data_IF_586649010783
#
_entry.id   IF_586649010783
#
_cell.length_a   1.000
_cell.length_b   1.000
_cell.length_c   1.000
_cell.angle_alpha   90.00
_cell.angle_beta   90.00
_cell.angle_gamma   90.00
#
_symmetry.space_group_name_H-M   'P 1'
#
loop_
_entity.id
_entity.type
_entity.pdbx_description
1 polymer ?
#
# COMPACT_ATOMS: atom_id res chain seq x y z
N UNK A 1 -4.49 -16.29 60.54
CA UNK A 1 -5.89 -17.34 60.51
C UNK A 1 -5.45 -17.95 59.44
N UNK A 2 -5.99 -19.22 59.74
CA UNK A 2 -5.46 -19.95 58.10
C UNK A 2 -7.00 -20.01 57.47
N UNK A 3 -7.34 -19.56 56.32
CA UNK A 3 -8.50 -19.92 55.84
C UNK A 3 -8.85 -21.30 55.58
N UNK A 4 -10.25 -21.52 55.76
CA UNK A 4 -10.80 -22.72 56.18
C UNK A 4 -10.63 -23.50 54.65
N UNK A 5 -10.85 -24.55 54.38
CA UNK A 5 -10.84 -25.51 53.05
C UNK A 5 -11.60 -25.12 51.98
N UNK A 6 -13.15 -24.69 52.64
CA UNK A 6 -13.91 -24.38 51.93
C UNK A 6 -14.09 -22.75 51.67
N UNK A 7 -13.22 -21.72 52.06
CA UNK A 7 -12.90 -20.24 51.87
C UNK A 7 -12.20 -20.47 50.70
N UNK A 8 -10.86 -21.28 51.14
CA UNK A 8 -9.93 -21.34 49.84
C UNK A 8 -10.54 -21.62 48.47
N UNK A 9 -11.41 -22.67 48.63
CA UNK A 9 -12.14 -23.03 47.45
C UNK A 9 -12.77 -22.56 46.53
N UNK A 10 -13.69 -21.39 47.25
CA UNK A 10 -14.45 -20.09 46.80
C UNK A 10 -13.49 -19.39 46.09
N UNK A 11 -12.27 -18.85 47.54
CA UNK A 11 -11.20 -17.73 46.49
C UNK A 11 -10.81 -18.41 45.39
N UNK A 12 -10.76 -19.67 45.22
CA UNK A 12 -9.99 -20.23 43.74
C UNK A 12 -11.03 -20.19 42.35
N UNK A 13 -12.45 -20.60 42.80
CA UNK A 13 -12.85 -20.73 41.76
C UNK A 13 -13.58 -19.21 41.56
N UNK A 14 -13.58 -18.16 41.98
CA UNK A 14 -13.71 -16.85 41.73
C UNK A 14 -12.50 -16.11 41.19
N UNK A 15 -11.37 -16.65 41.57
CA UNK A 15 -10.64 -15.98 40.80
C UNK A 15 -10.22 -17.08 39.16
N UNK A 16 -10.53 -18.23 39.19
CA UNK A 16 -10.41 -18.75 38.16
C UNK A 16 -11.52 -18.51 37.36
N UNK A 17 -12.77 -17.92 37.18
CA UNK A 17 -13.39 -17.42 36.80
C UNK A 17 -13.61 -15.85 36.06
N UNK A 18 -12.79 -15.11 37.13
CA UNK A 18 -12.53 -13.54 36.77
C UNK A 18 -11.42 -14.21 35.91
N UNK A 19 -10.60 -15.09 36.00
CA UNK A 19 -9.02 -15.30 34.44
C UNK A 19 -9.40 -15.63 33.42
N UNK A 20 -10.85 -16.36 33.24
CA UNK A 20 -11.56 -17.05 31.78
C UNK A 20 -12.74 -16.14 31.27
N UNK A 21 -13.27 -15.57 32.18
CA UNK A 21 -13.60 -14.08 31.69
C UNK A 21 -12.57 -12.98 31.07
N UNK A 22 -11.48 -12.62 32.02
CA UNK A 22 -10.52 -11.69 31.31
C UNK A 22 -10.05 -12.18 30.28
N UNK A 23 -9.55 -13.38 30.07
CA UNK A 23 -8.94 -14.19 28.73
C UNK A 23 -10.50 -14.20 28.00
N UNK A 24 -11.48 -14.41 27.77
CA UNK A 24 -12.55 -13.89 26.70
C UNK A 24 -13.33 -13.00 26.35
N UNK A 25 -13.07 -11.91 27.26
CA UNK A 25 -12.79 -10.24 27.11
C UNK A 25 -11.54 -10.28 26.35
N UNK A 26 -10.64 -10.45 25.79
CA UNK A 26 -9.67 -10.24 25.28
C UNK A 26 -9.07 -10.76 24.30
N UNK A 27 -10.44 -11.80 23.57
CA UNK A 27 -10.49 -13.17 22.76
C UNK A 27 -11.27 -12.26 22.17
N UNK A 28 -12.53 -11.87 22.55
CA UNK A 28 -13.33 -10.68 21.93
C UNK A 28 -13.12 -9.79 21.19
N UNK A 29 -12.09 -8.79 22.07
CA UNK A 29 -11.70 -7.75 21.95
C UNK A 29 -10.56 -7.90 20.50
N UNK A 30 -9.54 -9.18 20.53
CA UNK A 30 -8.62 -9.48 19.32
C UNK A 30 -9.33 -9.73 17.88
N UNK A 31 -10.13 -10.53 18.17
CA UNK A 31 -11.63 -10.66 17.07
C UNK A 31 -12.36 -9.64 16.52
N UNK A 32 -12.99 -8.63 16.97
CA UNK A 32 -13.14 -7.18 16.66
C UNK A 32 -12.12 -6.22 16.39
N UNK A 33 -10.74 -6.85 16.61
CA UNK A 33 -9.99 -5.78 16.26
C UNK A 33 -9.35 -6.54 14.98
N UNK A 34 -10.05 -7.99 14.67
CA UNK A 34 -9.31 -8.57 13.09
C UNK A 34 -10.51 -7.79 12.00
N UNK A 35 -11.63 -7.82 12.50
CA UNK A 35 -12.73 -7.41 11.54
C UNK A 35 -12.19 -6.13 10.81
N UNK A 36 -12.41 -6.53 9.55
CA UNK A 36 -12.22 -5.21 8.11
C UNK A 36 -13.45 -5.54 7.62
N UNK A 37 -13.92 -4.15 7.09
CA UNK A 37 -14.46 -3.90 5.91
C UNK A 37 -14.08 -4.21 4.45
N UNK A 38 -12.78 -4.04 4.46
CA UNK A 38 -11.84 -4.00 3.20
C UNK A 38 -11.74 -5.67 3.54
N UNK A 39 -12.19 -6.76 4.15
CA UNK A 39 -11.35 -8.11 4.10
C UNK A 39 -9.64 -8.43 3.96
N UNK A 40 -9.28 -7.21 4.50
CA UNK A 40 -7.60 -7.46 4.11
C UNK A 40 -7.33 -8.05 5.80
N UNK A 41 -5.86 -8.38 5.69
CA UNK A 41 -5.08 -8.59 7.41
C UNK A 41 -5.03 -7.40 7.66
N UNK A 42 -5.26 -6.43 9.10
CA UNK A 42 -5.43 -5.57 9.15
C UNK A 42 -4.10 -4.57 9.34
N UNK A 43 -2.71 -5.32 9.80
CA UNK A 43 -1.21 -4.92 8.85
C UNK A 43 -0.90 -4.62 7.66
N UNK A 44 -1.97 -5.14 6.80
CA UNK A 44 -1.83 -5.58 5.58
C UNK A 44 -2.48 -3.92 4.89
N UNK A 45 -3.42 -3.67 5.19
CA UNK A 45 -4.46 -2.59 5.39
C UNK A 45 -3.97 -1.35 6.23
N UNK A 46 -3.57 -1.27 7.34
CA UNK A 46 -2.59 -0.21 7.43
C UNK A 46 -1.54 0.32 7.10
N UNK A 47 -1.05 -0.86 6.44
CA UNK A 47 0.16 -0.67 5.33
C UNK A 47 0.07 0.29 3.80
N UNK A 48 -0.93 -0.15 2.96
CA UNK A 48 -1.85 0.43 2.53
C UNK A 48 -1.92 1.73 2.99
N UNK A 49 -2.28 2.46 4.09
CA UNK A 49 -3.10 3.64 4.11
C UNK A 49 -2.02 4.66 4.00
N UNK A 50 -1.21 4.07 4.06
CA UNK A 50 1.07 4.32 3.76
C UNK A 50 0.64 4.85 2.30
N UNK A 51 0.95 3.70 1.58
CA UNK A 51 1.22 3.46 0.22
C UNK A 51 1.31 4.86 -0.70
N UNK A 52 0.02 5.30 -0.46
CA UNK A 52 -0.33 6.65 -1.76
C UNK A 52 -0.38 7.98 -0.43
N UNK A 53 0.62 7.90 0.10
CA UNK A 53 0.94 8.84 1.06
C UNK A 53 -0.82 9.38 1.66
N UNK A 54 -0.97 10.50 2.11
CA UNK A 54 -2.80 11.16 2.34
C UNK A 54 -4.20 10.75 1.56
N UNK A 55 -3.85 10.15 0.12
CA UNK A 55 -4.64 10.07 -0.84
C UNK A 55 -5.14 8.89 -0.25
N UNK A 56 -4.08 7.62 -0.24
CA UNK A 56 -4.46 6.19 0.36
C UNK A 56 -5.25 6.53 1.83
N UNK A 57 -4.63 7.05 2.54
CA UNK A 57 -5.40 7.37 4.06
C UNK A 57 -7.01 7.76 3.71
N UNK A 58 -7.05 8.74 2.96
CA UNK A 58 -8.33 9.18 2.90
C UNK A 58 -9.48 8.01 1.81
N UNK A 59 -8.96 7.51 1.07
CA UNK A 59 -9.63 6.06 0.58
C UNK A 59 -9.90 5.38 1.59
N UNK A 60 -9.06 4.87 2.26
CA UNK A 60 -9.31 3.63 3.52
C UNK A 60 -9.77 4.18 4.92
N UNK A 61 -9.53 5.50 4.82
CA UNK A 61 -10.46 5.81 5.96
C UNK A 61 -11.93 5.92 6.06
N UNK A 62 -12.32 6.31 4.37
CA UNK A 62 -13.83 6.47 3.86
C UNK A 62 -14.16 4.56 3.67
N UNK A 63 -13.64 4.15 3.23
CA UNK A 63 -13.78 2.79 3.03
C UNK A 63 -14.02 1.17 3.95
N UNK A 64 -13.33 1.84 5.36
CA UNK A 64 -13.04 1.80 6.37
C UNK A 64 -14.09 1.36 7.60
N UNK A 65 -14.62 1.18 8.07
CA UNK A 65 -15.46 1.21 9.33
C UNK A 65 -15.99 0.42 10.74
N UNK A 66 -15.27 -0.63 10.38
CA UNK A 66 -15.19 -1.80 11.53
C UNK A 66 -13.89 -1.48 12.14
N UNK A 67 -12.82 -0.93 11.83
CA UNK A 67 -11.58 -1.75 12.00
C UNK A 67 -10.76 -0.46 12.47
N UNK A 68 -11.40 0.12 14.05
CA UNK A 68 -10.16 1.11 14.42
C UNK A 68 -8.88 1.17 14.64
N UNK A 69 -8.26 0.11 14.41
CA UNK A 69 -6.84 0.41 14.03
C UNK A 69 -6.37 0.96 13.28
N UNK A 70 -7.13 0.50 11.66
CA UNK A 70 -6.91 0.49 10.13
C UNK A 70 -6.89 2.07 10.20
N UNK A 71 -8.31 2.34 10.67
CA UNK A 71 -8.88 3.95 10.63
C UNK A 71 -8.08 4.53 10.98
N UNK A 72 -7.17 4.28 12.44
CA UNK A 72 -6.23 4.95 12.86
C UNK A 72 -4.86 5.61 11.85
N UNK A 73 -4.63 4.12 11.41
CA UNK A 73 -3.17 4.40 10.09
C UNK A 73 -3.69 5.02 9.32
N UNK A 74 -5.14 5.34 8.59
CA UNK A 74 -5.58 5.94 7.36
C UNK A 74 -5.45 7.52 7.80
N UNK A 75 -6.21 7.98 9.03
CA UNK A 75 -5.99 9.35 9.71
C UNK A 75 -5.07 9.63 9.73
N UNK A 76 -3.92 8.96 10.12
CA UNK A 76 -2.35 9.55 10.69
C UNK A 76 -1.71 9.79 9.14
N UNK A 77 -2.22 8.54 8.18
CA UNK A 77 -1.97 9.11 6.84
C UNK A 77 -1.97 10.39 6.11
N UNK A 78 -3.47 10.73 6.34
CA UNK A 78 -4.04 12.07 5.92
C UNK A 78 -3.47 13.14 6.72
N UNK A 79 -3.17 12.93 7.75
CA UNK A 79 -3.02 14.47 8.54
C UNK A 79 -1.38 14.47 8.36
N UNK A 80 -1.06 13.26 8.61
CA UNK A 80 0.66 13.57 8.23
C UNK A 80 0.84 14.29 6.76
N UNK A 81 0.67 13.43 5.80
CA UNK A 81 1.10 13.28 4.64
C UNK A 81 0.00 14.86 3.53
N UNK A 82 -0.60 14.88 4.20
CA UNK A 82 -1.93 15.92 3.97
C UNK A 82 -1.25 17.56 3.84
N UNK A 83 -0.38 17.19 5.22
CA UNK A 83 -0.06 18.58 6.32
C UNK A 83 1.72 18.97 5.41
N UNK A 84 2.24 18.04 5.08
CA UNK A 84 3.60 17.88 4.34
C UNK A 84 3.10 17.84 3.07
N UNK A 85 2.04 17.64 2.48
CA UNK A 85 1.79 18.43 1.04
C UNK A 85 1.39 19.29 1.06
N UNK A 86 0.44 20.38 1.40
CA UNK A 86 0.19 21.79 2.02
C UNK A 86 1.61 22.55 2.28
N UNK A 87 2.31 22.12 3.27
CA UNK A 87 3.73 22.97 3.61
C UNK A 87 4.47 23.33 2.61
N UNK A 88 4.42 21.91 1.74
CA UNK A 88 5.18 21.76 0.43
C UNK A 88 5.20 22.69 -1.05
N UNK A 89 3.33 22.79 -0.92
CA UNK A 89 3.09 24.26 -1.67
C UNK A 89 3.02 25.37 -1.29
N UNK A 90 2.93 25.26 0.15
CA UNK A 90 3.59 26.94 0.68
C UNK A 90 4.68 27.02 0.58
N UNK A 91 6.10 26.28 0.97
CA UNK A 91 6.82 26.54 0.79
C UNK A 91 7.37 27.03 -0.67
N UNK A 92 6.99 26.14 -1.58
CA UNK A 92 7.12 26.40 -3.23
C UNK A 92 7.06 28.03 -3.39
N UNK A 93 6.44 28.93 -2.88
CA UNK A 93 5.90 29.86 -3.15
C UNK A 93 7.16 31.01 -2.77
N UNK A 94 8.29 30.40 -1.74
CA UNK A 94 9.01 31.19 -0.62
C UNK A 94 10.48 31.40 -1.64
N UNK A 95 11.11 32.20 -2.44
CA UNK A 95 12.28 31.76 -3.16
C UNK A 95 13.35 31.65 -2.32
N UNK A 96 14.74 30.44 -2.74
CA UNK A 96 15.58 30.05 -1.82
C UNK A 96 15.54 29.50 -0.36
N UNK A 97 15.08 30.15 0.78
CA UNK A 97 14.70 29.30 1.76
C UNK A 97 13.22 28.45 1.93
N UNK A 98 12.17 28.46 0.83
CA UNK A 98 11.75 27.44 1.24
C UNK A 98 12.11 26.27 -0.01
N UNK A 99 13.10 26.40 -1.06
CA UNK A 99 13.83 25.43 -1.11
C UNK A 99 14.73 24.92 0.14
N UNK A 100 15.00 25.07 0.53
CA UNK A 100 15.60 24.55 1.86
C UNK A 100 15.11 23.43 2.47
N UNK A 101 14.64 24.46 3.07
CA UNK A 101 13.21 23.65 3.97
C UNK A 101 11.97 22.66 2.96
N UNK A 102 11.97 22.82 1.75
CA UNK A 102 11.25 21.36 1.11
C UNK A 102 12.10 20.64 0.79
N UNK A 103 13.11 20.27 1.02
CA UNK A 103 14.67 19.45 0.51
C UNK A 103 14.01 18.45 2.06
N UNK A 104 14.77 19.63 3.07
CA UNK A 104 14.31 19.01 4.30
C UNK A 104 13.41 18.08 4.82
N UNK A 105 12.07 18.85 4.29
CA UNK A 105 10.85 18.12 4.45
C UNK A 105 10.48 16.69 3.63
N UNK A 106 10.94 17.32 2.55
CA UNK A 106 10.95 15.86 1.49
C UNK A 106 11.99 14.91 1.89
N UNK A 107 12.87 15.07 2.43
CA UNK A 107 13.64 13.56 3.29
C UNK A 107 12.67 13.41 4.53
N UNK A 108 12.62 13.83 5.27
CA UNK A 108 12.06 13.62 6.75
C UNK A 108 10.45 12.88 6.10
N UNK A 109 9.87 13.65 5.24
CA UNK A 109 8.79 12.86 4.67
C UNK A 109 8.92 11.88 4.04
N UNK A 110 9.84 10.99 3.35
CA UNK A 110 10.58 10.21 3.26
C UNK A 110 10.48 9.19 4.01
N UNK A 111 11.23 9.68 4.75
CA UNK A 111 11.81 8.66 6.41
C UNK A 111 10.70 8.19 6.91
N UNK A 112 9.85 9.36 7.59
CA UNK A 112 8.48 9.04 7.78
C UNK A 112 7.70 8.16 7.50
N UNK A 113 7.75 8.45 5.65
CA UNK A 113 6.64 7.30 4.97
C UNK A 113 6.93 6.26 5.23
N UNK A 114 8.41 5.56 5.24
CA UNK A 114 8.95 4.30 5.00
C UNK A 114 8.66 3.55 6.44
N UNK A 115 9.17 4.65 7.80
CA UNK A 115 8.59 4.00 8.78
C UNK A 115 7.45 3.26 9.36
N UNK A 116 6.58 4.70 8.67
CA UNK A 116 4.80 4.48 8.97
C UNK A 116 4.85 3.01 8.27
N UNK A 117 5.03 2.61 7.10
CA UNK A 117 4.67 1.28 6.22
C UNK A 117 5.06 0.51 7.10
N UNK A 118 6.28 0.44 7.50
CA UNK A 118 7.22 -0.71 8.12
C UNK A 118 6.50 -1.16 9.44
N UNK A 119 6.09 -0.08 10.28
CA UNK A 119 5.34 -0.45 11.52
C UNK A 119 4.01 -0.53 11.53
N UNK A 120 3.41 -0.28 10.75
CA UNK A 120 1.90 -0.83 10.36
C UNK A 120 1.95 -2.29 9.74
N UNK A 121 2.85 -2.49 8.95
CA UNK A 121 2.85 -3.65 7.82
C UNK A 121 3.44 -4.69 9.20
N UNK A 122 4.21 -4.23 10.08
CA UNK A 122 4.36 -5.49 11.43
C UNK A 122 3.15 -4.95 12.58
N UNK A 123 2.36 -4.49 12.25
CA UNK A 123 0.93 -4.28 13.30
C UNK A 123 0.81 -3.33 14.29
N UNK A 124 2.05 -2.60 14.43
CA UNK A 124 3.19 -1.65 15.07
C UNK A 124 1.87 0.29 14.84
N UNK A 125 1.49 0.50 15.99
CA UNK A 125 0.51 1.49 15.83
C UNK A 125 1.77 2.56 16.51
N UNK A 126 2.23 2.74 15.60
CA UNK A 126 3.33 3.80 15.70
C UNK A 126 2.53 5.60 15.82
N UNK A 127 2.38 6.17 16.82
CA UNK A 127 1.30 7.44 16.89
C UNK A 127 2.86 8.12 16.76
N UNK A 128 2.99 9.54 15.80
CA UNK A 128 3.34 10.88 15.63
C UNK A 128 2.90 11.67 16.62
N UNK A 129 3.80 12.28 17.11
CA UNK A 129 3.29 13.28 17.69
C UNK A 129 2.44 14.15 16.92
N UNK A 130 1.34 14.94 17.46
CA UNK A 130 0.03 16.44 17.34
C UNK A 130 -0.82 15.33 15.83
N UNK A 131 0.46 14.88 15.72
CA UNK A 131 -0.31 13.92 13.67
C UNK A 131 -1.28 12.71 14.52
N UNK A 132 -0.66 11.99 15.44
CA UNK A 132 -1.83 11.11 16.13
C UNK A 132 -2.28 11.00 16.91
N UNK A 133 -2.26 12.17 17.52
CA UNK A 133 -3.11 13.27 18.41
C UNK A 133 -4.86 13.28 17.72
N UNK A 134 -4.46 13.87 16.77
CA UNK A 134 -5.53 14.47 15.42
C UNK A 134 -6.11 13.32 14.85
N UNK A 135 -5.43 11.68 14.47
CA UNK A 135 -5.64 11.08 13.55
C UNK A 135 -6.76 9.57 15.11
N UNK A 136 -6.69 10.09 16.26
CA UNK A 136 -7.17 9.43 16.78
C UNK A 136 -8.46 9.76 17.44
N UNK A 137 -8.64 11.28 17.29
CA UNK A 137 -9.95 12.04 17.10
C UNK A 137 -10.64 11.96 16.31
N UNK A 138 -10.23 11.44 14.98
CA UNK A 138 -10.44 12.16 13.37
C UNK A 138 -11.11 10.14 13.50
N UNK A 139 -10.28 9.26 14.17
CA UNK A 139 -10.52 7.57 13.85
C UNK A 139 -11.85 7.43 15.16
N UNK A 140 -12.14 7.76 16.17
CA UNK A 140 -13.06 7.88 17.37
C UNK A 140 -12.55 6.82 18.10
N UNK A 141 -10.79 7.15 18.10
CA UNK A 141 -10.26 5.84 18.88
C UNK A 141 -9.73 6.23 20.13
N UNK A 142 -10.19 5.97 21.24
CA UNK A 142 -9.60 6.65 22.71
C UNK A 142 -8.37 5.42 22.74
N UNK A 143 -7.53 5.82 23.56
CA UNK A 143 -6.23 5.40 23.98
C UNK A 143 -5.95 4.17 24.21
N UNK A 144 -7.09 3.22 24.78
CA UNK A 144 -7.54 2.01 25.07
C UNK A 144 -7.15 0.98 23.95
N UNK A 145 -7.15 1.35 22.45
CA UNK A 145 -6.63 0.68 21.63
C UNK A 145 -5.27 0.41 21.12
N UNK A 146 -4.59 -0.54 22.40
CA UNK A 146 -3.33 -0.82 21.92
C UNK A 146 -2.95 -1.86 21.27
N UNK A 147 -2.56 -1.47 19.84
CA UNK A 147 -1.92 -2.45 18.91
C UNK A 147 -2.55 -3.46 18.82
N UNK A 148 -2.15 -3.83 16.82
CA UNK A 148 -2.64 -4.97 16.14
C UNK A 148 -1.82 -5.86 16.65
N UNK A 149 -1.95 -7.15 17.86
CA UNK A 149 -0.86 -7.62 17.88
C UNK A 149 -1.35 -9.04 16.40
N UNK A 150 0.00 -8.65 15.74
CA UNK A 150 -0.26 -9.85 14.36
C UNK A 150 -0.54 -11.63 14.52
N UNK A 151 -1.14 -12.35 14.33
CA UNK A 151 -1.75 -13.74 14.80
C UNK A 151 -0.32 -14.33 14.67
N UNK A 152 -0.36 -15.49 15.15
CA UNK A 152 1.36 -15.57 14.73
C UNK A 152 1.00 -16.81 13.40
N UNK A 153 2.10 -16.78 12.69
CA UNK A 153 1.88 -17.23 10.98
C UNK A 153 1.13 -19.00 11.41
N UNK A 154 -0.21 -19.05 11.05
CA UNK A 154 -0.87 -20.50 11.34
C UNK A 154 0.38 -21.58 10.48
N UNK A 155 0.64 -22.83 10.73
CA UNK A 155 1.21 -23.22 9.52
C UNK A 155 0.81 -23.75 8.46
N UNK A 156 0.94 -23.28 7.23
CA UNK A 156 0.30 -23.71 6.04
C UNK A 156 -0.27 -25.32 6.41
N UNK A 157 -1.77 -25.28 6.19
CA UNK A 157 -2.16 -26.59 6.64
C UNK A 157 -2.57 -26.89 7.79
N UNK A 158 -3.58 -26.10 8.43
CA UNK A 158 -4.48 -26.43 9.67
C UNK A 158 -5.90 -25.89 8.73
N UNK A 159 -6.58 -27.24 8.58
CA UNK A 159 -7.91 -27.21 8.14
C UNK A 159 -8.88 -26.19 9.48
N UNK A 160 -9.61 -25.26 9.16
CA UNK A 160 -10.58 -24.56 10.61
C UNK A 160 -11.11 -25.41 11.59
N UNK A 161 -10.68 -24.81 12.36
CA UNK A 161 -10.83 -25.82 13.64
C UNK A 161 -13.00 -25.91 13.56
N UNK A 162 -13.53 -27.33 13.40
CA UNK A 162 -14.58 -27.94 13.35
C UNK A 162 -15.38 -26.84 14.44
N UNK A 163 -16.85 -26.10 13.75
CA UNK A 163 -17.93 -25.88 14.88
C UNK A 163 -17.71 -27.04 15.73
N UNK A 164 -18.02 -27.06 17.37
CA UNK A 164 -18.77 -27.76 18.25
C UNK A 164 -20.19 -27.34 18.01
N UNK A 165 -20.64 -28.44 17.13
CA UNK A 165 -22.34 -27.90 17.61
C UNK A 165 -22.88 -27.97 18.70
N UNK A 166 -23.82 -26.65 19.24
CA UNK A 166 -24.05 -26.98 20.39
C UNK A 166 -25.69 -26.98 19.93
N UNK A 167 -26.24 -28.59 21.16
CA UNK A 167 -27.61 -28.59 20.45
C UNK A 167 -28.77 -27.61 20.20
N UNK A 168 -29.48 -27.44 19.82
CA UNK A 168 -30.44 -26.23 18.94
C UNK A 168 -31.51 -25.98 20.13
N UNK A 169 -31.77 -24.92 20.73
CA UNK A 169 -32.60 -24.11 20.82
C UNK A 169 -33.62 -23.29 20.11
N UNK A 170 -34.70 -23.77 20.12
CA UNK A 170 -36.25 -23.52 19.05
C UNK A 170 -36.17 -22.11 18.47
N UNK A 171 -35.57 -21.81 16.97
CA UNK A 171 -36.25 -20.58 16.66
C UNK A 171 -36.33 -20.17 15.38
N UNK A 172 -37.06 -20.86 14.70
CA UNK A 172 -36.56 -20.76 12.98
C UNK A 172 -36.05 -19.30 12.89
N UNK A 173 -35.50 -19.49 11.49
CA UNK A 173 -35.27 -18.49 10.46
C UNK A 173 -34.45 -17.10 10.32
N UNK A 174 -33.39 -16.90 11.67
CA UNK A 174 -32.19 -16.36 11.64
C UNK A 174 -30.52 -16.49 10.90
N UNK A 175 -30.45 -17.95 10.95
CA UNK A 175 -29.47 -18.84 10.82
C UNK A 175 -29.66 -19.16 9.34
N UNK A 176 -30.73 -19.44 8.76
CA UNK A 176 -30.65 -19.53 7.37
C UNK A 176 -30.39 -18.22 6.44
N UNK A 177 -30.80 -16.96 6.82
CA UNK A 177 -30.50 -15.56 6.33
C UNK A 177 -29.36 -15.50 6.74
N UNK A 178 -28.21 -15.86 8.02
CA UNK A 178 -26.97 -15.22 8.15
C UNK A 178 -26.48 -16.39 7.08
N UNK A 179 -26.68 -17.31 7.02
CA UNK A 179 -26.02 -18.36 6.32
C UNK A 179 -25.63 -18.14 4.66
N UNK A 180 -27.20 -17.81 4.42
CA UNK A 180 -27.25 -17.00 2.89
C UNK A 180 -26.03 -15.60 2.40
N UNK A 181 -26.09 -15.00 3.67
CA UNK A 181 -25.42 -13.73 3.78
C UNK A 181 -23.94 -14.06 3.43
N UNK A 182 -23.73 -15.06 4.75
CA UNK A 182 -22.43 -15.39 4.54
C UNK A 182 -21.76 -16.30 3.19
N UNK A 183 -22.64 -17.20 2.60
CA UNK A 183 -22.39 -17.75 1.32
C UNK A 183 -22.12 -16.00 0.19
N UNK A 184 -23.10 -15.32 0.30
CA UNK A 184 -22.74 -14.12 -0.25
C UNK A 184 -21.61 -13.35 -0.01
N UNK A 185 -21.08 -12.95 0.97
CA UNK A 185 -20.00 -12.93 1.58
C UNK A 185 -18.52 -13.71 1.24
N UNK A 186 -18.74 -14.85 1.53
CA UNK A 186 -17.17 -15.97 1.03
C UNK A 186 -17.01 -15.74 -0.85
N UNK A 187 -18.28 -15.52 -1.72
CA UNK A 187 -17.94 -14.89 -3.11
C UNK A 187 -16.90 -13.86 -3.33
N UNK A 188 -16.57 -13.31 -2.11
CA UNK A 188 -16.08 -11.60 -1.77
C UNK A 188 -14.35 -11.73 -2.52
N UNK A 189 -13.99 -13.25 -3.16
CA UNK A 189 -12.31 -13.08 -3.60
C UNK A 189 -12.42 -11.98 -4.70
N UNK A 190 -13.35 -11.20 -5.40
CA UNK A 190 -13.55 -10.40 -6.49
C UNK A 190 -13.10 -9.47 -5.71
N UNK A 191 -13.19 -8.82 -4.59
CA UNK A 191 -13.06 -7.36 -3.98
C UNK A 191 -11.58 -6.99 -3.62
N UNK A 192 -10.67 -7.97 -3.62
CA UNK A 192 -9.26 -7.42 -3.19
C UNK A 192 -8.75 -7.11 -4.86
N UNK A 193 -8.86 -7.67 -6.01
CA UNK A 193 -8.84 -7.78 -7.32
C UNK A 193 -9.20 -6.35 -7.75
N UNK A 194 -10.35 -5.66 -7.29
CA UNK A 194 -10.90 -4.33 -8.28
C UNK A 194 -10.15 -3.63 -7.30
N UNK A 195 -9.83 -3.75 -6.13
CA UNK A 195 -8.92 -2.51 -5.09
C UNK A 195 -7.28 -2.61 -5.97
N UNK A 196 -6.66 -3.88 -6.53
CA UNK A 196 -5.10 -3.56 -6.91
C UNK A 196 -5.45 -3.35 -8.23
N UNK A 197 -6.53 -3.37 -9.02
CA UNK A 197 -6.54 -3.00 -10.40
C UNK A 197 -7.17 -1.32 -10.48
N UNK A 198 -7.66 -0.48 -9.72
CA UNK A 198 -8.06 0.39 -9.34
C UNK A 198 -6.84 1.26 -9.25
N UNK A 199 -5.56 1.00 -8.22
CA UNK A 199 -4.97 1.43 -8.11
C UNK A 199 -3.98 1.50 -8.99
N UNK A 200 -3.63 0.23 -9.42
CA UNK A 200 -2.87 0.62 -10.85
C UNK A 200 -3.31 1.67 -12.14
N UNK A 201 -4.43 1.18 -12.13
CA UNK A 201 -4.78 2.69 -13.10
C UNK A 201 -4.46 4.32 -12.33
N UNK A 202 -4.64 4.46 -10.85
CA UNK A 202 -4.37 5.57 -10.67
C UNK A 202 -3.18 6.00 -10.68
N UNK A 203 -2.27 5.30 -10.74
CA UNK A 203 -0.69 5.28 -10.68
C UNK A 203 -0.50 5.17 -11.60
N UNK A 204 -1.17 4.50 -12.90
CA UNK A 204 -0.64 4.64 -14.37
C UNK A 204 -1.07 6.13 -14.80
N UNK A 205 -2.14 6.34 -14.67
CA UNK A 205 -2.53 8.29 -14.60
C UNK A 205 -2.11 9.17 -14.03
N UNK A 206 -1.62 9.00 -13.05
CA UNK A 206 -0.47 9.90 -11.95
C UNK A 206 0.71 10.24 -13.54
N UNK A 207 1.26 8.87 -13.50
CA UNK A 207 2.79 8.73 -14.11
C UNK A 207 2.31 9.18 -15.71
N UNK A 208 1.05 9.26 -16.09
CA UNK A 208 1.02 9.74 -17.93
C UNK A 208 0.85 11.03 -17.16
N UNK A 209 0.51 11.87 -16.37
CA UNK A 209 0.40 13.45 -16.07
C UNK A 209 1.52 13.95 -15.57
N UNK A 210 2.11 13.22 -15.37
CA UNK A 210 3.80 13.43 -14.52
C UNK A 210 4.61 13.67 -15.94
N UNK A 211 4.92 12.55 -16.90
CA UNK A 211 5.71 12.55 -17.89
C UNK A 211 5.13 13.03 -19.05
N UNK A 212 3.47 13.66 -19.14
CA UNK A 212 3.46 14.51 -19.99
C UNK A 212 4.20 16.18 -19.79
N UNK A 213 3.53 16.49 -18.87
CA UNK A 213 3.34 17.69 -17.93
C UNK A 213 4.80 18.25 -17.40
N UNK A 214 5.49 17.07 -16.45
CA UNK A 214 6.37 17.58 -15.32
C UNK A 214 7.71 17.06 -15.92
N UNK A 215 7.59 16.59 -16.08
CA UNK A 215 9.41 15.69 -16.39
C UNK A 215 10.60 16.68 -16.32
N UNK A 216 10.26 17.83 -17.21
CA UNK A 216 11.37 18.64 -16.96
C UNK A 216 11.49 19.19 -15.87
N UNK A 217 11.15 18.81 -14.46
CA UNK A 217 11.74 19.09 -13.39
C UNK A 217 12.46 18.34 -12.39
N UNK A 218 12.15 17.22 -13.12
CA UNK A 218 13.50 16.21 -12.73
C UNK A 218 15.03 17.06 -13.56
N UNK A 219 15.48 17.51 -12.78
CA UNK A 219 16.63 18.65 -13.31
C UNK A 219 17.84 18.33 -12.16
N UNK A 220 18.75 19.09 -12.23
CA UNK A 220 19.40 19.59 -11.41
C UNK A 220 19.27 21.06 -11.30
N UNK A 221 19.40 21.68 -9.85
CA UNK A 221 18.74 22.60 -9.47
C UNK A 221 20.74 23.66 -9.29
N UNK A 222 20.49 24.57 -9.82
CA UNK A 222 21.27 25.51 -9.42
C UNK A 222 21.86 27.26 -9.72
N UNK A 223 22.01 27.75 -8.14
CA UNK A 223 22.05 28.69 -8.04
C UNK A 223 23.32 29.39 -8.27
N UNK A 224 23.22 30.62 -8.88
CA UNK A 224 24.01 31.51 -9.23
C UNK A 224 23.83 32.79 -8.60
N UNK A 225 24.78 33.51 -7.83
CA UNK A 225 24.66 34.97 -7.08
C UNK A 225 25.75 35.67 -7.82
N UNK A 226 25.54 37.15 -8.70
CA UNK A 226 26.03 37.82 -9.05
C UNK A 226 25.11 39.19 -8.35
N UNK A 227 25.95 39.62 -7.34
CA UNK A 227 26.23 40.72 -6.02
C UNK A 227 24.65 40.27 -5.49
N UNK A 228 23.89 41.36 -5.70
CA UNK A 228 22.64 40.91 -4.40
C UNK A 228 21.81 40.09 -5.37
N UNK A 229 21.54 39.93 -6.34
CA UNK A 229 20.48 38.86 -7.23
C UNK A 229 20.78 37.56 -6.75
N UNK A 230 20.23 36.48 -6.62
CA UNK A 230 20.25 35.08 -7.26
C UNK A 230 19.67 34.44 -7.77
N UNK A 231 20.11 33.99 -8.97
CA UNK A 231 18.99 33.38 -9.92
C UNK A 231 19.68 31.84 -10.20
N UNK A 232 18.34 31.66 -9.97
CA UNK A 232 18.10 29.86 -10.50
C UNK A 232 17.45 29.24 -11.48
N UNK A 233 18.76 28.58 -11.98
CA UNK A 233 19.10 27.96 -13.10
C UNK A 233 18.77 26.46 -12.84
N UNK A 234 17.35 25.91 -13.95
CA UNK A 234 17.28 24.44 -13.52
C UNK A 234 17.21 24.01 -15.26
N UNK A 235 18.54 23.25 -14.88
CA UNK A 235 19.20 21.93 -16.10
C UNK A 235 18.24 20.57 -15.50
N UNK A 236 17.57 20.45 -16.83
CA UNK A 236 16.72 19.12 -16.92
C UNK A 236 17.29 17.96 -17.09
N UNK A 237 17.53 16.98 -16.44
CA UNK A 237 18.05 15.42 -16.98
C UNK A 237 17.82 14.81 -18.15
N UNK A 238 16.38 15.44 -18.55
CA UNK A 238 16.45 14.45 -20.09
C UNK A 238 16.43 15.42 -21.24
N UNK A 239 16.93 14.56 -22.06
CA UNK A 239 17.26 15.30 -23.25
C UNK A 239 16.10 15.22 -24.28
N UNK A 240 16.23 15.90 -25.42
CA UNK A 240 15.36 15.70 -26.89
C UNK A 240 14.66 14.54 -26.50
N UNK A 241 15.87 13.55 -26.99
CA UNK A 241 15.27 11.91 -27.25
C UNK A 241 14.51 11.35 -26.58
N UNK A 242 13.90 12.08 -25.23
CA UNK A 242 12.89 11.83 -24.41
C UNK A 242 11.45 11.69 -25.19
N UNK A 243 11.24 12.46 -26.00
CA UNK A 243 10.14 12.25 -27.07
C UNK A 243 10.31 11.53 -27.95
N UNK A 244 10.83 10.52 -28.39
CA UNK A 244 11.09 9.18 -28.16
C UNK A 244 10.37 8.01 -27.66
N UNK A 245 11.02 8.39 -26.48
CA UNK A 245 10.75 7.44 -25.09
C UNK A 245 8.88 7.92 -24.64
N UNK A 246 8.41 8.79 -24.48
CA UNK A 246 7.20 9.15 -24.58
C UNK A 246 6.41 8.57 -24.64
N UNK A 247 5.87 8.50 -26.21
CA UNK A 247 4.84 7.75 -26.61
C UNK A 247 4.50 6.25 -26.57
N UNK A 248 5.96 5.38 -26.10
CA UNK A 248 6.13 4.40 -25.68
C UNK A 248 5.66 4.54 -24.12
N UNK A 249 5.97 5.11 -23.02
CA UNK A 249 5.38 5.29 -21.90
C UNK A 249 3.79 5.31 -22.10
N UNK A 250 3.38 6.21 -22.96
CA UNK A 250 2.39 6.61 -23.04
C UNK A 250 1.44 5.44 -23.30
N UNK A 251 1.75 4.56 -24.59
CA UNK A 251 0.77 3.38 -24.59
C UNK A 251 1.06 2.78 -23.52
N UNK A 252 1.85 2.05 -22.87
CA UNK A 252 2.02 0.95 -22.32
C UNK A 252 0.93 1.59 -20.93
N UNK A 253 1.26 2.90 -20.02
CA UNK A 253 0.36 3.04 -19.36
C UNK A 253 -0.96 3.38 -19.99
N UNK A 254 -1.39 3.68 -21.01
CA UNK A 254 -2.71 3.72 -21.81
C UNK A 254 -3.58 2.07 -21.87
N UNK A 255 -2.84 1.67 -21.70
CA UNK A 255 -2.75 -0.32 -22.03
C UNK A 255 -3.32 -0.90 -21.07
N UNK A 256 -2.44 -0.07 -20.00
CA UNK A 256 -2.59 -0.45 -18.54
C UNK A 256 -3.84 -0.30 -17.69
N UNK A 257 -4.10 0.81 -18.09
CA UNK A 257 -5.37 1.49 -17.71
C UNK A 257 -6.64 0.40 -18.17
N UNK A 258 -6.39 0.94 -19.79
CA UNK A 258 -7.79 0.10 -20.68
C UNK A 258 -7.47 -1.40 -19.70
N UNK A 259 -6.59 -2.06 -19.90
CA UNK A 259 -6.30 -3.75 -19.31
C UNK A 259 -7.06 -3.98 -17.74
N UNK A 260 -6.57 -2.77 -16.98
CA UNK A 260 -7.22 -2.89 -15.44
C UNK A 260 -8.49 -2.65 -15.62
N UNK A 261 -9.36 -1.57 -16.48
CA UNK A 261 -11.02 -1.35 -16.70
C UNK A 261 -11.30 -2.94 -17.18
N UNK A 262 -10.63 -3.73 -18.51
CA UNK A 262 -11.41 -4.42 -18.55
C UNK A 262 -11.28 -5.68 -17.56
N UNK A 263 -10.33 -5.85 -16.62
CA UNK A 263 -9.94 -7.00 -15.45
C UNK A 263 -11.22 -6.75 -14.41
N UNK A 264 -11.64 -5.25 -14.44
CA UNK A 264 -12.41 -4.94 -13.36
C UNK A 264 -14.08 -5.11 -14.07
N UNK A 265 -14.30 -5.28 -15.35
CA UNK A 265 -15.58 -5.19 -15.91
C UNK A 265 -15.85 -6.99 -15.83
N UNK A 266 -14.69 -7.64 -16.77
CA UNK A 266 -15.24 -8.90 -17.00
C UNK A 266 -13.90 -9.47 -15.72
N UNK A 267 -14.80 -10.59 -14.71
CA UNK A 267 -13.96 -11.20 -13.92
C UNK A 267 -13.75 -13.02 -14.61
N UNK A 268 -13.25 -12.87 -15.61
CA UNK A 268 -12.48 -14.11 -16.34
C UNK A 268 -11.17 -14.54 -15.55
N UNK A 269 -11.16 -15.94 -14.89
CA UNK A 269 -9.53 -15.92 -14.55
C UNK A 269 -8.58 -16.07 -16.08
N UNK A 270 -9.22 -16.29 -17.09
CA UNK A 270 -7.92 -16.57 -18.16
C UNK A 270 -7.49 -15.06 -18.56
N UNK A 271 -8.69 -14.02 -18.77
CA UNK A 271 -8.49 -12.90 -19.53
C UNK A 271 -7.81 -12.16 -18.63
N UNK A 272 -7.84 -11.93 -16.99
CA UNK A 272 -7.12 -11.49 -16.32
C UNK A 272 -5.43 -11.90 -16.42
N UNK A 273 -5.70 -13.48 -16.40
CA UNK A 273 -3.52 -13.68 -16.99
C UNK A 273 -3.21 -13.22 -18.28
N UNK A 274 -3.92 -13.00 -19.19
CA UNK A 274 -3.91 -12.44 -20.23
C UNK A 274 -3.40 -11.31 -20.34
N UNK A 275 -4.24 -10.63 -20.14
CA UNK A 275 -4.21 -8.74 -19.54
C UNK A 275 -3.21 -8.19 -19.13
N UNK A 276 -3.18 -9.05 -17.98
CA UNK A 276 -1.62 -8.88 -16.96
C UNK A 276 -0.08 -9.31 -17.47
N UNK A 277 -0.05 -10.30 -18.39
CA UNK A 277 1.09 -10.84 -19.19
C UNK A 277 1.04 -9.29 -20.19
N UNK A 278 0.01 -9.28 -20.77
CA UNK A 278 0.19 -8.10 -22.11
C UNK A 278 0.83 -6.73 -21.27
N UNK A 279 -0.15 -6.60 -20.06
CA UNK A 279 0.80 -5.16 -19.56
C UNK A 279 2.00 -5.52 -18.94
N UNK A 280 2.29 -6.83 -18.48
CA UNK A 280 3.86 -7.12 -18.04
C UNK A 280 4.68 -6.92 -19.16
N UNK A 281 4.67 -7.23 -20.37
CA UNK A 281 5.51 -7.33 -21.54
C UNK A 281 5.74 -5.59 -22.16
N UNK A 282 4.52 -4.78 -22.50
CA UNK A 282 4.88 -3.76 -22.43
C UNK A 282 5.59 -2.58 -21.20
N UNK A 283 5.05 -2.80 -19.89
CA UNK A 283 6.24 -2.56 -19.00
C UNK A 283 7.57 -3.07 -19.19
N UNK A 284 8.20 -3.85 -19.65
CA UNK A 284 8.98 -4.37 -19.97
C UNK A 284 9.93 -3.65 -21.33
N UNK A 285 9.21 -3.93 -22.38
CA UNK A 285 9.28 -2.70 -23.49
C UNK A 285 10.03 -1.16 -23.32
N UNK A 286 8.56 -0.58 -22.24
CA UNK A 286 9.51 0.54 -21.86
C UNK A 286 10.56 1.01 -21.30
N UNK A 287 10.95 0.04 -20.19
CA UNK A 287 12.08 -0.12 -19.26
C UNK A 287 13.49 -0.63 -20.19
N UNK A 288 13.01 -1.26 -21.33
CA UNK A 288 14.15 -1.71 -22.26
C UNK A 288 14.50 -0.12 -23.15
N UNK A 289 13.48 -0.12 -23.98
CA UNK A 289 14.14 1.57 -24.91
C UNK A 289 14.26 2.50 -23.87
N UNK A 290 13.66 2.70 -22.34
CA UNK A 290 14.74 3.67 -21.64
C UNK A 290 16.25 3.57 -21.52
N UNK A 291 16.31 2.34 -21.69
CA UNK A 291 17.87 1.45 -21.37
C UNK A 291 18.99 1.83 -22.67
N UNK A 292 17.82 1.56 -24.17
CA UNK A 292 18.24 1.18 -25.32
C UNK A 292 18.34 3.13 -26.05
N UNK A 293 17.70 3.91 -25.95
CA UNK A 293 17.40 5.30 -25.81
C UNK A 293 18.29 5.82 -24.38
N UNK A 294 18.31 5.73 -23.52
CA UNK A 294 18.83 6.69 -22.48
C UNK A 294 19.01 7.81 -22.24
N UNK A 295 17.83 8.59 -22.81
CA UNK A 295 17.52 9.99 -23.28
C UNK A 295 17.98 11.03 -21.70
N UNK A 296 18.81 10.48 -21.02
CA UNK A 296 19.73 11.48 -20.00
C UNK A 296 21.04 11.88 -20.11
N UNK A 297 20.76 13.75 -19.36
CA UNK A 297 22.00 13.99 -19.21
C UNK A 297 22.29 14.06 -17.65
N UNK A 298 23.55 13.60 -17.56
CA UNK A 298 23.60 14.00 -15.65
C UNK A 298 25.44 14.80 -15.69
N UNK A 299 25.45 15.15 -16.78
CA UNK A 299 26.64 16.27 -17.18
C UNK A 299 26.64 17.43 -16.56
N UNK A 300 25.02 17.61 -16.04
CA UNK A 300 24.77 18.39 -15.37
C UNK A 300 25.03 18.70 -14.26
N UNK A 301 25.37 17.90 -13.46
CA UNK A 301 25.57 16.95 -12.44
C UNK A 301 27.34 17.79 -11.98
N UNK A 302 27.41 18.81 -10.70
CA UNK A 302 28.83 18.85 -10.80
C UNK A 302 30.04 18.31 -10.09
N UNK A 303 30.86 18.02 -10.59
CA UNK A 303 31.97 16.84 -10.07
C UNK A 303 32.08 15.41 -11.08
N UNK A 304 32.79 15.19 -12.40
CA UNK A 304 32.98 14.06 -13.09
C UNK A 304 32.63 12.67 -12.62
N UNK A 305 33.09 12.59 -11.00
CA UNK A 305 32.76 11.45 -11.07
C UNK A 305 31.32 11.08 -9.98
N UNK A 306 30.66 12.18 -9.53
CA UNK A 306 29.77 11.95 -9.12
C UNK A 306 28.59 11.96 -10.68
N UNK A 307 28.97 12.98 -11.45
CA UNK A 307 28.10 12.38 -13.20
C UNK A 307 28.00 10.91 -13.54
N UNK A 308 29.09 10.52 -13.41
CA UNK A 308 29.46 9.25 -13.97
C UNK A 308 28.81 8.00 -13.12
N UNK A 309 28.69 8.50 -12.15
CA UNK A 309 28.20 7.12 -10.77
C UNK A 309 26.86 7.23 -10.58
N UNK A 310 25.98 8.76 -11.12
CA UNK A 310 24.43 8.40 -11.46
C UNK A 310 24.32 7.88 -12.90
N UNK A 311 24.99 8.02 -13.96
CA UNK A 311 25.35 7.29 -14.74
C UNK A 311 24.93 6.05 -15.11
N UNK A 312 25.95 5.44 -14.23
CA UNK A 312 26.36 3.99 -14.06
C UNK A 312 24.77 3.81 -13.17
N UNK A 313 24.29 4.63 -11.87
CA UNK A 313 23.43 3.92 -11.22
C UNK A 313 22.12 3.68 -11.80
N UNK A 314 21.70 4.79 -12.53
CA UNK A 314 20.60 4.78 -13.41
C UNK A 314 20.47 3.14 -14.16
N UNK A 315 21.40 3.00 -14.89
CA UNK A 315 21.70 2.12 -15.54
C UNK A 315 21.34 1.36 -14.99
N UNK A 316 22.37 0.63 -13.63
CA UNK A 316 22.09 -0.70 -12.81
C UNK A 316 20.54 -0.67 -12.16
N UNK A 317 19.98 0.46 -11.98
CA UNK A 317 18.49 0.06 -11.84
C UNK A 317 17.89 -0.12 -12.35
N UNK A 318 18.02 0.37 -13.88
CA UNK A 318 17.09 0.19 -14.69
C UNK A 318 17.20 -1.50 -15.42
N UNK A 319 18.49 -2.16 -15.36
CA UNK A 319 18.77 -3.67 -15.95
C UNK A 319 17.70 -4.61 -14.31
N UNK A 320 18.23 -3.67 -13.57
CA UNK A 320 17.40 -4.74 -12.30
C UNK A 320 15.89 -4.72 -12.13
N UNK A 321 15.57 -3.50 -12.52
CA UNK A 321 13.68 -3.07 -12.91
C UNK A 321 13.55 -4.48 -14.21
N UNK A 322 14.03 -4.53 -15.41
CA UNK A 322 14.17 -5.16 -16.63
C UNK A 322 14.25 -6.62 -15.94
N UNK A 323 15.23 -7.09 -15.52
CA UNK A 323 15.47 -8.53 -14.94
C UNK A 323 14.61 -9.01 -13.97
N UNK A 324 13.71 -8.07 -12.92
CA UNK A 324 12.24 -8.08 -11.97
C UNK A 324 11.28 -8.82 -12.94
N UNK A 325 10.93 -7.45 -13.91
CA UNK A 325 9.91 -7.92 -14.94
C UNK A 325 10.22 -9.21 -15.68
N UNK A 326 10.81 -9.33 -16.39
CA UNK A 326 11.46 -10.30 -17.05
C UNK A 326 11.37 -11.77 -16.59
N UNK A 327 12.15 -12.06 -15.41
CA UNK A 327 11.50 -13.17 -13.78
C UNK A 327 9.88 -13.35 -14.00
N UNK A 328 8.95 -12.00 -13.46
CA UNK A 328 7.33 -12.08 -13.69
C UNK A 328 6.95 -12.36 -14.80
N UNK A 329 7.45 -11.81 -15.79
CA UNK A 329 6.95 -12.99 -17.15
C UNK A 329 7.39 -14.23 -17.40
N UNK A 330 8.55 -14.76 -17.22
CA UNK A 330 9.00 -15.91 -17.78
C UNK A 330 7.88 -17.00 -16.11
N UNK A 331 7.87 -16.53 -15.04
CA UNK A 331 7.13 -17.46 -13.81
C UNK A 331 5.43 -17.29 -14.38
N UNK A 332 5.02 -16.19 -14.85
CA UNK A 332 3.44 -16.29 -15.67
C UNK A 332 3.36 -16.90 -17.01
N UNK A 333 4.07 -17.16 -17.65
CA UNK A 333 4.39 -18.03 -18.80
C UNK A 333 4.58 -19.47 -18.36
N UNK A 334 5.32 -19.94 -17.54
CA UNK A 334 5.44 -21.15 -16.97
C UNK A 334 3.68 -21.76 -16.51
N UNK A 335 3.70 -20.98 -15.59
CA UNK A 335 1.84 -21.05 -14.88
C UNK A 335 0.78 -21.24 -16.20
N UNK A 336 0.86 -20.13 -17.13
CA UNK A 336 0.00 -20.54 -18.35
C UNK A 336 0.02 -21.89 -18.94
N UNK A 337 1.24 -22.41 -19.39
CA UNK A 337 1.75 -23.36 -19.99
C UNK A 337 1.36 -24.68 -19.24
N UNK A 338 1.50 -24.75 -17.57
CA UNK A 338 1.64 -25.82 -16.53
C UNK A 338 -0.02 -25.82 -16.50
N UNK A 339 -1.01 -24.84 -16.51
CA UNK A 339 -2.18 -24.58 -16.47
C UNK A 339 -2.71 -25.65 -17.78
N UNK A 340 -2.17 -24.86 -18.90
CA UNK A 340 -2.78 -25.66 -19.80
C UNK A 340 -2.38 -27.22 -20.41
N UNK A 341 -1.52 -27.59 -19.56
CA UNK A 341 -1.20 -28.92 -19.62
C UNK A 341 -2.10 -29.64 -18.85
N UNK A 342 -2.36 -29.13 -17.20
CA UNK A 342 -3.07 -29.47 -16.45
C UNK A 342 -4.51 -29.94 -16.78
N UNK A 343 -5.05 -28.99 -17.78
CA UNK A 343 -6.27 -29.22 -18.25
C UNK A 343 -7.34 -27.97 -16.94
N UNK A 344 -7.09 -27.41 -16.69
CA UNK A 344 -7.37 -26.78 -15.72
C UNK A 344 -7.94 -25.77 -15.68
N UNK A 345 -8.33 -25.47 -17.27
CA UNK A 345 -8.91 -24.21 -17.96
C UNK A 345 -10.05 -23.67 -17.22
N UNK A 346 -11.00 -24.65 -16.38
CA UNK A 346 -11.99 -24.61 -16.21
C UNK A 346 -12.20 -23.80 -14.58
N UNK A 347 -11.81 -22.70 -14.20
CA UNK A 347 -12.64 -22.59 -13.21
C UNK A 347 -13.45 -21.01 -13.33
N UNK A 348 -14.73 -21.40 -12.52
CA UNK A 348 -15.69 -20.07 -12.84
C UNK A 348 -15.31 -18.66 -12.58
#
# INVERSE_FOLDING_TARGET
MELSPEERRRIYEEEKARIEARQQIEQEKQQMSQETTLNLAPNVAGWLCYLGAWVSGIIIFVLEQKNGWIRFHAAQSIVTFGTLAVASIILGWIPVIGTVFSVIIGITGFILWIVLMVKAYNGERFKLAWAGDIAERMAGVTVATTGYRRPPESPRSAAPPQKKETPPAAGEDIDEKISRKVEEFFERKHAGRVTASAFAIAWSIALLIFFNFFYEYVAYYNASTAGSIVTWTRYTFFTREIAQWLPILNTTLAISIAGHVVIIIHDRYLLRKMVLFIIDIFGLATVLSLLTIFPFDFSVIPGAAAAAATNVGVTVVLILIAVGIGISLLVRLVKMLVDLIRGTTQYR
#
